data_IF_828532473734
#
_entry.id   IF_828532473734
#
_cell.length_a   1.000
_cell.length_b   1.000
_cell.length_c   1.000
_cell.angle_alpha   90.00
_cell.angle_beta   90.00
_cell.angle_gamma   90.00
#
_symmetry.space_group_name_H-M   'P 1'
#
loop_
_entity.id
_entity.type
_entity.pdbx_description
1 polymer ?
#
# COMPACT_ATOMS: atom_id res chain seq x y z
N UNK A 1 -5.83 -6.72 88.54
CA UNK A 1 -6.92 -7.09 87.81
C UNK A 1 -6.42 -6.55 86.39
N UNK A 2 -6.06 -7.34 85.66
CA UNK A 2 -5.79 -7.47 84.23
C UNK A 2 -6.31 -7.63 83.03
N UNK A 3 -6.97 -6.47 82.46
CA UNK A 3 -7.50 -6.65 81.17
C UNK A 3 -6.91 -7.27 80.00
N UNK A 4 -6.88 -8.59 79.67
CA UNK A 4 -6.30 -9.02 78.29
C UNK A 4 -7.06 -8.47 77.10
N UNK A 5 -6.33 -7.31 76.03
CA UNK A 5 -7.10 -6.92 74.65
C UNK A 5 -6.78 -8.01 73.88
N UNK A 6 -8.22 -8.20 73.14
CA UNK A 6 -7.89 -9.03 72.32
C UNK A 6 -7.65 -8.46 71.14
N UNK A 7 -6.20 -8.73 70.16
CA UNK A 7 -5.68 -8.97 69.16
C UNK A 7 -6.52 -8.98 67.94
N UNK A 8 -7.28 -8.18 67.24
CA UNK A 8 -8.05 -8.45 65.75
C UNK A 8 -7.10 -8.49 64.91
N UNK A 9 -6.94 -9.64 64.39
CA UNK A 9 -6.37 -10.02 63.14
C UNK A 9 -7.37 -10.24 62.20
N UNK A 10 -7.25 -9.37 61.23
CA UNK A 10 -7.76 -8.66 59.83
C UNK A 10 -6.70 -9.74 59.31
N UNK A 11 -7.67 -10.78 58.78
CA UNK A 11 -7.76 -11.31 57.16
C UNK A 11 -7.54 -11.05 56.42
N UNK A 12 -6.71 -10.26 55.39
CA UNK A 12 -6.43 -10.04 53.85
C UNK A 12 -6.89 -10.74 52.77
N UNK A 13 -8.42 -10.91 52.38
CA UNK A 13 -8.53 -12.01 51.54
C UNK A 13 -8.26 -11.75 50.32
N UNK A 14 -6.70 -11.67 49.58
CA UNK A 14 -6.22 -12.07 48.39
C UNK A 14 -6.85 -12.55 47.27
N UNK A 15 -8.49 -11.57 46.79
CA UNK A 15 -8.66 -12.72 45.53
C UNK A 15 -7.79 -12.40 44.73
N UNK A 16 -7.04 -13.45 43.73
CA UNK A 16 -6.80 -13.77 42.79
C UNK A 16 -7.80 -12.85 41.29
N UNK A 17 -7.35 -12.11 40.82
CA UNK A 17 -8.14 -11.42 39.74
C UNK A 17 -7.40 -12.24 38.50
N UNK A 18 -8.35 -13.56 38.01
CA UNK A 18 -8.31 -14.02 36.68
C UNK A 18 -8.39 -12.82 35.61
N UNK A 19 -7.80 -12.15 35.07
CA UNK A 19 -7.26 -11.47 34.31
C UNK A 19 -7.75 -12.80 32.25
N UNK A 20 -8.71 -13.18 32.46
CA UNK A 20 -9.64 -13.27 31.33
C UNK A 20 -8.26 -12.74 29.63
N UNK A 21 -7.76 -13.11 29.48
CA UNK A 21 -7.07 -12.44 28.26
C UNK A 21 -8.32 -12.89 27.27
N UNK A 22 -8.88 -11.79 26.64
CA UNK A 22 -10.12 -11.72 25.67
C UNK A 22 -8.76 -12.33 24.65
N UNK A 23 -9.14 -13.61 24.27
CA UNK A 23 -8.79 -13.71 22.91
C UNK A 23 -9.14 -12.90 21.92
N UNK A 24 -8.09 -12.05 21.54
CA UNK A 24 -7.96 -11.24 20.17
C UNK A 24 -8.78 -12.18 19.39
N UNK A 25 -9.46 -12.29 18.79
CA UNK A 25 -10.24 -13.34 17.80
C UNK A 25 -9.17 -13.25 16.52
N UNK A 26 -8.86 -14.08 16.30
CA UNK A 26 -7.54 -14.15 14.76
C UNK A 26 -8.46 -13.71 14.15
N UNK A 27 -8.28 -12.45 12.73
CA UNK A 27 -8.67 -12.50 11.77
C UNK A 27 -8.39 -13.90 11.10
N UNK A 28 -10.04 -14.71 11.04
CA UNK A 28 -10.49 -15.85 10.13
C UNK A 28 -10.82 -15.12 8.63
N UNK A 29 -10.23 -15.58 7.92
CA UNK A 29 -10.29 -15.61 6.41
C UNK A 29 -11.27 -16.64 5.73
N UNK A 30 -12.06 -17.40 7.02
CA UNK A 30 -13.13 -18.62 6.43
C UNK A 30 -14.39 -18.14 5.39
N UNK A 31 -14.54 -16.52 5.19
CA UNK A 31 -15.29 -16.86 4.09
C UNK A 31 -15.23 -17.15 2.60
N UNK A 32 -15.92 -17.67 2.18
CA UNK A 32 -15.92 -18.51 0.59
C UNK A 32 -15.26 -17.69 -0.19
N UNK A 33 -14.06 -17.60 -1.09
CA UNK A 33 -13.58 -17.23 -1.99
C UNK A 33 -14.60 -17.43 -3.39
N UNK A 34 -15.76 -16.30 -3.37
CA UNK A 34 -16.31 -16.20 -4.69
C UNK A 34 -15.70 -15.23 -6.20
N UNK A 35 -14.38 -15.41 -6.15
CA UNK A 35 -13.43 -14.73 -6.79
C UNK A 35 -12.31 -16.05 -7.61
N UNK A 36 -12.01 -15.87 -8.34
CA UNK A 36 -11.41 -16.50 -9.12
C UNK A 36 -10.35 -15.80 -9.76
N UNK A 37 -8.99 -15.73 -9.33
CA UNK A 37 -8.00 -15.12 -10.08
C UNK A 37 -7.56 -15.94 -11.17
N UNK A 38 -7.33 -14.49 -12.09
CA UNK A 38 -6.68 -14.98 -13.42
C UNK A 38 -5.50 -14.15 -13.69
N UNK A 39 -4.32 -15.44 -13.40
CA UNK A 39 -3.08 -15.07 -13.92
C UNK A 39 -2.53 -14.95 -15.22
N UNK A 40 -1.70 -13.35 -14.88
CA UNK A 40 -1.12 -13.11 -16.81
C UNK A 40 -1.78 -12.60 -17.63
N UNK A 41 -3.49 -11.69 -16.70
CA UNK A 41 -4.47 -11.34 -17.56
C UNK A 41 -3.90 -10.40 -18.39
N UNK A 42 -3.46 -9.21 -18.14
CA UNK A 42 -2.48 -8.15 -18.54
C UNK A 42 -1.32 -8.40 -19.42
N UNK A 43 -1.30 -8.33 -21.28
CA UNK A 43 -0.06 -8.74 -21.70
C UNK A 43 0.68 -7.13 -21.62
N UNK A 44 2.05 -7.00 -21.26
CA UNK A 44 2.74 -6.15 -21.41
C UNK A 44 3.40 -6.18 -23.03
N UNK A 45 4.04 -5.13 -23.46
CA UNK A 45 4.94 -5.71 -24.75
C UNK A 45 5.55 -7.02 -24.37
N UNK A 46 6.73 -7.11 -25.46
CA UNK A 46 7.96 -7.77 -25.32
C UNK A 46 9.53 -7.49 -24.99
N UNK A 47 9.76 -8.00 -23.90
CA UNK A 47 11.16 -7.24 -22.95
C UNK A 47 10.81 -6.67 -21.98
N UNK A 48 9.19 -6.48 -21.84
CA UNK A 48 8.85 -5.29 -20.71
C UNK A 48 8.30 -6.38 -19.41
N UNK A 49 8.58 -6.01 -18.30
CA UNK A 49 8.30 -6.48 -17.01
C UNK A 49 7.43 -5.52 -16.38
N UNK A 50 6.56 -6.17 -15.33
CA UNK A 50 6.17 -5.37 -14.41
C UNK A 50 6.72 -4.95 -13.65
N UNK A 51 6.59 -3.55 -12.78
CA UNK A 51 7.35 -3.08 -12.11
C UNK A 51 6.24 -2.93 -10.66
N UNK A 52 6.89 -2.25 -9.42
CA UNK A 52 5.76 -2.01 -8.61
C UNK A 52 4.24 -1.58 -9.13
N UNK A 53 3.52 -2.02 -8.73
CA UNK A 53 1.81 -1.41 -9.14
C UNK A 53 1.45 -0.58 -8.35
N UNK A 54 1.17 0.55 -8.32
CA UNK A 54 0.58 1.46 -7.30
C UNK A 54 -1.01 1.60 -6.84
N UNK A 55 -1.44 1.43 -8.41
CA UNK A 55 -2.71 2.13 -8.83
C UNK A 55 -3.31 1.51 -9.69
N UNK A 56 -4.79 1.13 -9.82
CA UNK A 56 -5.57 1.03 -11.02
C UNK A 56 -7.03 1.36 -10.43
N UNK A 57 -7.06 1.58 -12.12
CA UNK A 57 -9.03 2.93 -12.00
C UNK A 57 -9.61 2.23 -13.54
N UNK A 58 -10.68 2.37 -13.62
CA UNK A 58 -12.04 1.79 -14.53
C UNK A 58 -11.74 2.37 -15.68
N UNK A 59 -11.93 2.98 -16.86
CA UNK A 59 -12.36 3.70 -17.61
C UNK A 59 -13.37 4.24 -18.01
N UNK A 60 -13.57 5.47 -18.26
CA UNK A 60 -15.62 5.69 -18.04
C UNK A 60 -16.19 4.78 -19.66
N UNK A 61 -15.16 3.79 -20.45
CA UNK A 61 -15.93 2.46 -21.01
C UNK A 61 -16.23 1.72 -19.82
N UNK A 62 -15.97 1.26 -19.03
CA UNK A 62 -16.79 0.44 -18.16
C UNK A 62 -16.09 -1.07 -17.92
N UNK A 63 -15.15 -0.87 -18.69
CA UNK A 63 -14.62 -2.27 -19.12
C UNK A 63 -12.97 -2.29 -19.25
N UNK A 64 -11.97 -1.06 -19.77
CA UNK A 64 -10.63 -1.54 -19.65
C UNK A 64 -10.54 -0.91 -18.70
N UNK A 65 -8.98 -0.62 -18.43
CA UNK A 65 -8.27 -0.66 -16.90
C UNK A 65 -7.11 -0.39 -17.03
N UNK A 66 -6.88 1.23 -16.38
CA UNK A 66 -5.55 1.59 -16.06
C UNK A 66 -4.99 1.16 -15.17
N UNK A 67 -3.59 1.39 -15.22
CA UNK A 67 -2.71 0.81 -14.28
C UNK A 67 -1.62 2.39 -14.33
N UNK A 68 -1.09 2.52 -12.90
CA UNK A 68 -0.04 3.24 -12.53
C UNK A 68 0.91 2.17 -12.28
N UNK A 69 2.16 2.12 -12.94
CA UNK A 69 3.25 1.25 -12.48
C UNK A 69 4.42 1.65 -12.58
N UNK A 70 5.39 1.80 -12.43
CA UNK A 70 7.09 2.39 -11.39
C UNK A 70 8.05 1.63 -12.43
N UNK A 71 7.61 1.31 -14.21
CA UNK A 71 8.72 1.27 -15.11
C UNK A 71 9.24 -0.01 -14.88
N UNK A 72 8.62 -1.05 -14.55
CA UNK A 72 9.47 -2.16 -14.28
C UNK A 72 10.15 -2.43 -12.91
N UNK A 73 10.05 -1.47 -12.08
CA UNK A 73 10.90 -1.31 -11.06
C UNK A 73 10.19 -1.16 -10.13
N UNK A 74 10.72 -0.47 -9.00
CA UNK A 74 10.04 0.08 -7.90
C UNK A 74 10.26 1.74 -7.88
N UNK A 75 10.81 2.54 -8.83
CA UNK A 75 10.75 3.79 -9.12
C UNK A 75 11.15 4.16 -10.74
N UNK A 76 10.61 4.89 -11.56
CA UNK A 76 10.77 5.33 -12.65
C UNK A 76 12.50 5.70 -12.68
N UNK A 77 13.07 6.53 -11.84
CA UNK A 77 14.09 6.86 -11.12
C UNK A 77 14.96 6.61 -11.18
N UNK A 78 16.37 6.06 -11.71
CA UNK A 78 17.15 5.47 -11.12
C UNK A 78 17.92 6.39 -10.78
N UNK A 79 18.40 6.03 -9.05
CA UNK A 79 19.02 7.21 -8.25
C UNK A 79 20.12 7.17 -8.47
N UNK A 80 20.99 5.99 -8.83
CA UNK A 80 21.98 5.83 -9.09
C UNK A 80 22.68 6.87 -9.97
N UNK A 81 22.39 6.60 -11.13
CA UNK A 81 22.73 7.68 -12.50
C UNK A 81 21.68 9.17 -12.26
N UNK A 82 20.52 9.30 -11.92
CA UNK A 82 19.69 9.95 -11.96
C UNK A 82 19.24 10.23 -13.16
N UNK A 83 18.94 9.11 -13.60
CA UNK A 83 18.31 8.88 -15.10
C UNK A 83 16.88 8.33 -15.12
N UNK A 84 15.95 9.44 -15.91
CA UNK A 84 14.71 8.79 -15.54
C UNK A 84 14.62 7.46 -16.91
N UNK A 85 13.70 6.45 -16.53
CA UNK A 85 13.08 5.82 -17.24
C UNK A 85 12.28 6.42 -18.47
N UNK A 86 12.78 6.00 -19.87
CA UNK A 86 12.20 5.85 -21.01
C UNK A 86 10.78 5.12 -21.08
N UNK A 87 10.38 3.97 -20.28
CA UNK A 87 9.02 3.11 -20.33
C UNK A 87 8.24 4.54 -19.89
N UNK A 88 6.99 4.36 -20.47
CA UNK A 88 5.43 4.44 -20.21
C UNK A 88 5.34 4.32 -18.60
N UNK A 89 4.99 5.13 -17.87
CA UNK A 89 4.11 4.69 -16.47
C UNK A 89 2.83 4.32 -16.34
N UNK A 90 2.35 4.80 -17.47
CA UNK A 90 0.50 5.11 -17.16
C UNK A 90 0.43 4.09 -18.37
N UNK A 91 -0.51 2.89 -18.27
CA UNK A 91 -0.70 2.22 -19.08
C UNK A 91 -2.10 1.83 -19.41
N UNK A 92 -2.81 1.36 -20.36
CA UNK A 92 -4.39 0.99 -20.42
C UNK A 92 -4.56 -0.44 -21.30
N UNK A 93 -5.39 -1.26 -20.64
CA UNK A 93 -5.69 -2.43 -21.09
C UNK A 93 -6.96 -2.77 -21.73
N UNK A 94 -7.40 -3.20 -22.57
CA UNK A 94 -8.91 -3.08 -22.89
C UNK A 94 -9.20 -4.60 -22.32
N UNK A 95 -10.37 -4.96 -22.10
CA UNK A 95 -11.34 -6.57 -21.71
C UNK A 95 -10.51 -7.36 -21.76
N UNK A 96 -9.88 -7.83 -23.15
CA UNK A 96 -8.76 -9.01 -23.09
C UNK A 96 -7.52 -9.31 -22.94
N UNK A 97 -7.49 -7.70 -22.48
CA UNK A 97 -6.16 -7.60 -21.36
C UNK A 97 -5.02 -7.56 -22.31
N UNK A 98 -5.46 -6.76 -23.39
CA UNK A 98 -3.80 -6.52 -23.97
C UNK A 98 -3.68 -4.54 -24.03
N UNK A 99 -2.38 -4.41 -23.96
CA UNK A 99 -2.30 -3.10 -24.30
C UNK A 99 -2.94 -2.25 -25.27
N UNK A 100 -3.22 -1.15 -24.90
CA UNK A 100 -4.09 -0.28 -26.13
C UNK A 100 -3.56 1.03 -25.68
N UNK A 101 -2.75 1.86 -24.77
CA UNK A 101 -2.79 2.87 -24.59
C UNK A 101 -1.23 2.94 -23.77
N UNK A 102 -0.38 3.52 -23.82
CA UNK A 102 0.81 3.92 -22.90
C UNK A 102 0.66 5.63 -22.69
N UNK A 103 1.14 6.14 -21.01
CA UNK A 103 2.12 8.00 -21.51
C UNK A 103 2.94 7.56 -20.49
N UNK A 104 3.34 8.67 -19.75
CA UNK A 104 4.24 9.23 -19.17
C UNK A 104 5.59 8.57 -19.20
N UNK A 105 6.48 8.61 -19.66
CA UNK A 105 7.67 8.02 -20.29
C UNK A 105 8.37 9.52 -19.44
N UNK A 106 9.21 9.44 -18.66
CA UNK A 106 9.77 10.55 -18.65
C UNK A 106 9.44 11.39 -17.32
N UNK A 107 8.01 10.83 -17.45
CA UNK A 107 7.20 12.46 -16.43
C UNK A 107 7.35 11.98 -14.70
N UNK A 108 7.46 10.86 -14.51
CA UNK A 108 6.41 10.62 -12.91
C UNK A 108 7.85 9.55 -12.76
N UNK A 109 7.92 10.17 -11.44
CA UNK A 109 9.21 9.22 -10.63
C UNK A 109 8.67 8.05 -9.64
N UNK A 110 7.49 8.10 -9.24
CA UNK A 110 7.03 7.35 -7.96
C UNK A 110 5.21 7.24 -8.55
N UNK A 111 4.87 7.23 -9.57
CA UNK A 111 3.52 6.82 -9.45
C UNK A 111 2.99 6.07 -8.26
N UNK A 112 1.94 6.99 -7.78
CA UNK A 112 1.30 6.36 -6.69
C UNK A 112 0.10 6.11 -6.74
N UNK A 113 -1.08 7.05 -7.22
CA UNK A 113 -2.59 6.83 -6.95
C UNK A 113 -2.91 7.17 -8.56
N UNK A 114 -3.81 6.69 -8.87
CA UNK A 114 -4.61 7.07 -10.24
C UNK A 114 -6.30 7.11 -10.16
N UNK A 115 -7.00 8.09 -11.10
CA UNK A 115 -8.03 8.13 -11.11
C UNK A 115 -8.70 8.50 -12.37
N UNK A 116 -9.66 8.27 -13.10
CA UNK A 116 -10.42 8.26 -13.93
C UNK A 116 -11.49 8.81 -13.91
N UNK A 117 -12.09 10.29 -14.74
CA UNK A 117 -12.96 11.08 -14.15
C UNK A 117 -14.37 10.66 -15.12
N UNK A 118 -15.62 11.38 -15.05
CA UNK A 118 -16.18 10.55 -15.80
C UNK A 118 -16.01 11.69 -17.30
N UNK A 119 -14.92 12.15 -17.95
CA UNK A 119 -14.91 12.84 -19.08
C UNK A 119 -13.91 12.04 -20.26
N UNK A 120 -13.02 11.51 -19.11
CA UNK A 120 -12.11 10.24 -19.56
C UNK A 120 -10.67 10.83 -19.26
N UNK A 121 -10.77 11.75 -18.06
CA UNK A 121 -9.02 12.34 -17.65
C UNK A 121 -9.01 11.36 -17.12
N UNK A 122 -7.25 11.19 -17.13
CA UNK A 122 -6.57 10.41 -16.33
C UNK A 122 -5.60 11.30 -15.25
N UNK A 123 -6.10 11.34 -13.82
CA UNK A 123 -5.36 12.02 -13.21
C UNK A 123 -4.04 11.07 -12.53
N UNK A 124 -3.07 11.23 -11.93
CA UNK A 124 -2.13 10.34 -11.49
C UNK A 124 -1.23 10.91 -10.30
N UNK A 125 -0.91 10.60 -9.66
CA UNK A 125 -0.15 11.37 -8.69
C UNK A 125 1.06 10.88 -8.43
N UNK A 126 2.52 11.47 -8.42
CA UNK A 126 3.32 10.99 -7.94
C UNK A 126 3.97 11.34 -6.48
N UNK A 127 4.06 10.24 -5.47
CA UNK A 127 4.58 10.09 -4.46
C UNK A 127 5.82 10.49 -4.14
N UNK A 128 6.80 11.36 -5.06
CA UNK A 128 8.45 11.68 -4.89
C UNK A 128 8.63 12.80 -6.50
N UNK A 129 9.19 13.69 -5.55
CA UNK A 129 9.60 14.94 -6.32
C UNK A 129 11.41 14.55 -6.72
N UNK A 130 11.74 15.66 -7.80
CA UNK A 130 12.59 15.39 -8.30
C UNK A 130 14.28 16.02 -7.63
N UNK A 131 13.63 16.75 -6.56
CA UNK A 131 14.32 16.58 -5.14
C UNK A 131 15.38 15.75 -4.78
N UNK A 132 17.09 15.85 -4.33
CA UNK A 132 17.81 15.63 -4.41
C UNK A 132 17.35 14.84 -2.62
N UNK A 133 17.80 13.55 -2.61
CA UNK A 133 17.28 13.04 -1.32
C UNK A 133 17.84 13.47 -0.30
N UNK A 134 17.65 13.56 0.97
CA UNK A 134 18.10 13.63 1.80
C UNK A 134 19.57 12.96 2.50
N UNK A 135 20.76 13.20 2.53
CA UNK A 135 21.97 12.30 2.71
C UNK A 135 22.04 11.31 3.79
N UNK A 136 21.93 10.11 3.23
CA UNK A 136 21.68 9.07 4.29
C UNK A 136 22.85 9.41 5.34
N UNK A 137 21.69 9.30 6.95
CA UNK A 137 22.21 10.26 8.01
C UNK A 137 21.53 11.50 8.57
N UNK A 138 21.07 12.35 7.43
CA UNK A 138 20.44 13.43 8.29
C UNK A 138 19.44 12.66 8.62
N UNK A 139 19.46 11.91 10.20
CA UNK A 139 17.89 11.70 10.60
C UNK A 139 16.46 12.50 10.87
N UNK A 140 16.02 12.49 9.45
CA UNK A 140 14.74 12.77 9.29
C UNK A 140 13.11 11.93 10.35
N UNK A 141 13.80 12.48 11.86
CA UNK A 141 12.70 11.99 13.26
C UNK A 141 10.77 12.32 12.40
N UNK A 142 10.21 10.96 11.88
CA UNK A 142 9.17 11.16 11.17
C UNK A 142 8.28 11.85 12.82
N UNK A 143 7.84 13.36 12.78
CA UNK A 143 6.92 13.86 13.83
C UNK A 143 6.06 12.59 13.89
N UNK A 144 5.69 12.21 15.00
CA UNK A 144 4.53 11.34 14.99
C UNK A 144 3.62 12.85 15.74
N UNK A 145 2.54 13.24 14.32
CA UNK A 145 1.56 14.38 14.52
C UNK A 145 0.38 13.53 15.76
N UNK A 146 0.55 14.31 17.10
CA UNK A 146 -0.39 14.11 17.81
C UNK A 146 -1.57 14.24 17.47
#
# INVERSE_FOLDING_TARGET
MRFARPTLLTILLVMPILAVAQDAGQPTNDAPNNYTTIKDYFKLPDGRTWGSTSAVDIDKDGTSIWVAERCGQNSCLDRTTGKMSDLPSVLKFDASGKLVKSFGAGLLIFPHGIHVDKDGNVWVTDGQDDAPLPARGAGGGRGAAG
#
